data_IF_477764000363
#
_entry.id   IF_477764000363
#
_cell.length_a   1.000
_cell.length_b   1.000
_cell.length_c   1.000
_cell.angle_alpha   90.00
_cell.angle_beta   90.00
_cell.angle_gamma   90.00
#
_symmetry.space_group_name_H-M   'P 1'
#
loop_
_entity.id
_entity.type
_entity.pdbx_description
1 polymer ?
#
# COMPACT_ATOMS: atom_id res chain seq x y z
N UNK A 1 -65.26 45.59 40.05
CA UNK A 1 -63.40 45.35 39.88
C UNK A 1 -63.14 44.47 40.32
N UNK A 2 -62.56 43.24 39.48
CA UNK A 2 -61.47 42.74 38.95
C UNK A 2 -59.70 42.98 40.03
N UNK A 3 -59.20 42.35 39.99
CA UNK A 3 -58.73 41.03 39.33
C UNK A 3 -57.91 40.43 40.54
N UNK A 4 -57.73 38.44 40.32
CA UNK A 4 -56.19 37.75 40.24
C UNK A 4 -54.86 38.04 41.24
N UNK A 5 -54.96 37.45 41.84
CA UNK A 5 -53.66 36.47 42.11
C UNK A 5 -53.38 34.80 42.06
N UNK A 6 -53.55 34.03 41.00
CA UNK A 6 -52.32 33.58 40.47
C UNK A 6 -52.09 32.25 41.24
N UNK A 7 -52.81 31.20 40.05
CA UNK A 7 -52.62 29.75 40.36
C UNK A 7 -51.40 29.15 40.85
N UNK A 8 -51.09 28.12 41.76
CA UNK A 8 -49.89 27.71 41.52
C UNK A 8 -50.16 26.22 40.96
N UNK A 9 -49.33 25.83 39.68
CA UNK A 9 -49.46 24.67 38.72
C UNK A 9 -48.77 23.88 39.47
N UNK A 10 -48.93 22.77 39.73
CA UNK A 10 -47.99 21.70 40.32
C UNK A 10 -48.01 20.50 39.02
N UNK A 11 -47.02 20.44 38.03
CA UNK A 11 -46.65 19.11 37.40
C UNK A 11 -47.73 18.06 37.39
N UNK A 12 -48.19 17.32 36.27
CA UNK A 12 -48.21 15.96 35.90
C UNK A 12 -47.89 15.46 34.25
N UNK A 13 -47.20 15.29 34.72
CA UNK A 13 -46.47 13.65 33.58
C UNK A 13 -46.76 13.75 31.93
N UNK A 14 -45.83 14.28 31.33
CA UNK A 14 -46.24 13.62 29.89
C UNK A 14 -44.98 13.09 29.81
N UNK A 15 -44.68 11.16 29.61
CA UNK A 15 -44.16 10.80 29.44
C UNK A 15 -44.23 10.97 27.55
N UNK A 16 -43.00 11.53 27.25
CA UNK A 16 -42.44 11.33 25.86
C UNK A 16 -42.18 9.98 25.27
N UNK A 17 -42.51 9.28 24.52
CA UNK A 17 -42.43 8.47 23.67
C UNK A 17 -41.00 8.65 22.64
N UNK A 18 -39.84 8.82 22.73
CA UNK A 18 -38.93 8.77 22.33
C UNK A 18 -38.54 8.02 21.31
N UNK A 19 -38.67 8.12 19.86
CA UNK A 19 -38.40 6.48 18.95
C UNK A 19 -36.86 6.70 19.23
N UNK A 20 -36.08 5.13 19.39
CA UNK A 20 -35.18 4.69 19.72
C UNK A 20 -34.27 4.78 18.68
N UNK A 21 -33.35 5.77 18.49
CA UNK A 21 -32.59 6.26 17.04
C UNK A 21 -31.77 4.76 17.71
N UNK A 22 -32.07 4.15 16.59
CA UNK A 22 -30.72 3.49 16.32
C UNK A 22 -29.41 4.08 15.99
N UNK A 23 -28.62 3.69 16.78
CA UNK A 23 -27.20 4.20 16.84
C UNK A 23 -27.28 3.07 15.46
N UNK A 24 -27.10 3.47 14.16
CA UNK A 24 -26.08 3.33 13.13
C UNK A 24 -24.69 3.52 13.82
N UNK A 25 -24.31 2.10 13.77
CA UNK A 25 -22.42 1.88 14.02
C UNK A 25 -21.68 2.90 13.12
N UNK A 26 -21.33 4.03 13.42
CA UNK A 26 -20.72 4.52 12.37
C UNK A 26 -19.57 3.46 11.96
N UNK A 27 -19.00 2.83 11.16
CA UNK A 27 -18.24 2.09 10.90
C UNK A 27 -16.85 3.27 11.01
N UNK A 28 -16.19 2.85 11.88
CA UNK A 28 -14.77 3.44 11.99
C UNK A 28 -14.39 4.04 10.73
N UNK A 29 -13.80 5.73 10.44
CA UNK A 29 -13.30 5.94 9.27
C UNK A 29 -12.37 4.95 9.21
N UNK A 30 -11.56 4.44 8.10
CA UNK A 30 -10.50 3.38 8.16
C UNK A 30 -9.12 4.65 8.63
N UNK A 31 -8.46 3.73 9.50
CA UNK A 31 -7.24 4.68 10.32
C UNK A 31 -6.71 5.22 9.06
N UNK A 32 -6.03 6.52 8.91
CA UNK A 32 -5.14 7.15 7.80
C UNK A 32 -3.78 6.46 7.96
N UNK A 33 -3.21 5.95 7.17
CA UNK A 33 -1.77 5.37 7.27
C UNK A 33 -0.59 5.89 7.75
N UNK A 34 -0.10 7.13 8.91
CA UNK A 34 1.09 7.67 8.81
C UNK A 34 1.72 8.01 8.56
N UNK A 35 2.39 9.14 8.59
CA UNK A 35 4.00 8.97 8.13
C UNK A 35 4.88 8.31 8.84
N UNK A 36 5.87 7.69 7.59
CA UNK A 36 7.10 6.75 8.27
C UNK A 36 7.55 6.97 9.40
N UNK A 37 7.82 8.21 9.07
CA UNK A 37 8.87 8.79 10.63
C UNK A 37 8.13 8.55 12.12
N UNK A 38 6.39 8.84 11.61
CA UNK A 38 5.88 8.33 12.96
C UNK A 38 5.70 7.16 13.45
N UNK A 39 5.79 5.89 13.04
CA UNK A 39 6.14 4.69 13.29
C UNK A 39 7.06 4.50 14.29
N UNK A 40 6.44 3.76 15.63
CA UNK A 40 7.33 3.41 16.52
C UNK A 40 8.71 2.38 16.19
N UNK A 41 9.60 2.72 16.51
CA UNK A 41 11.07 1.69 16.62
C UNK A 41 11.55 1.72 15.40
N UNK A 42 10.86 2.59 14.03
CA UNK A 42 11.73 2.74 12.83
C UNK A 42 12.95 2.77 12.57
N UNK A 43 13.74 2.26 11.92
CA UNK A 43 14.93 2.83 11.93
C UNK A 43 15.43 2.81 10.33
N UNK A 44 14.67 2.22 9.40
CA UNK A 44 15.17 2.30 8.09
C UNK A 44 14.33 1.99 7.29
N UNK A 45 14.03 2.86 5.93
CA UNK A 45 12.74 2.23 5.20
C UNK A 45 13.50 2.77 3.77
N UNK A 46 13.59 1.63 2.92
CA UNK A 46 13.64 2.15 1.28
C UNK A 46 12.56 1.75 0.56
N UNK A 47 12.63 2.12 -0.60
CA UNK A 47 11.77 1.85 -1.83
C UNK A 47 12.58 1.76 -3.00
N UNK A 48 12.23 0.84 -4.10
CA UNK A 48 12.65 0.37 -5.31
C UNK A 48 11.82 0.44 -6.35
N UNK A 49 11.28 1.21 -7.58
CA UNK A 49 10.26 1.21 -8.39
C UNK A 49 10.89 0.50 -9.53
N UNK A 50 10.43 0.13 -10.37
CA UNK A 50 10.91 -0.59 -11.48
C UNK A 50 9.59 -0.64 -12.56
N UNK A 51 9.99 -0.29 -13.94
CA UNK A 51 9.07 0.18 -15.19
C UNK A 51 9.54 0.10 -16.27
N UNK A 52 8.99 0.07 -17.43
CA UNK A 52 9.37 -0.04 -18.71
C UNK A 52 10.50 0.99 -19.14
N UNK A 53 11.29 0.66 -19.84
CA UNK A 53 12.66 0.98 -20.45
C UNK A 53 12.15 1.80 -21.22
N UNK A 54 11.37 2.99 -21.38
CA UNK A 54 11.00 3.88 -22.30
C UNK A 54 11.93 4.17 -22.82
N UNK A 55 12.96 4.75 -22.48
CA UNK A 55 14.12 5.43 -23.07
C UNK A 55 14.91 4.27 -24.10
N UNK A 56 14.66 2.97 -23.48
CA UNK A 56 15.39 1.89 -25.18
C UNK A 56 14.51 1.95 -25.48
N UNK A 57 12.40 1.81 -25.58
CA UNK A 57 12.33 1.21 -26.28
C UNK A 57 12.11 2.51 -27.59
N UNK A 58 11.78 4.15 -27.19
CA UNK A 58 12.48 5.67 -28.23
C UNK A 58 13.51 5.23 -28.63
N UNK A 59 14.55 4.55 -28.73
CA UNK A 59 15.67 4.56 -28.82
C UNK A 59 15.40 3.56 -30.05
N UNK A 60 15.06 2.21 -29.98
CA UNK A 60 14.46 1.14 -30.95
C UNK A 60 13.27 1.83 -31.89
N UNK A 61 12.66 2.38 -31.51
CA UNK A 61 11.41 2.88 -32.12
C UNK A 61 11.44 3.99 -32.24
N UNK A 62 11.46 5.57 -32.72
CA UNK A 62 11.62 6.86 -32.44
C UNK A 62 10.54 7.08 -32.60
N UNK A 63 9.23 6.57 -32.78
CA UNK A 63 7.79 7.14 -33.24
C UNK A 63 6.94 6.33 -32.47
N UNK A 64 7.27 6.18 -31.28
CA UNK A 64 6.41 5.30 -30.10
C UNK A 64 4.54 6.02 -30.13
N UNK A 65 3.55 5.24 -30.05
CA UNK A 65 2.76 5.76 -30.22
C UNK A 65 1.84 4.85 -28.81
N UNK A 66 0.84 5.71 -28.17
CA UNK A 66 0.10 5.02 -26.65
C UNK A 66 -0.25 3.77 -26.92
N UNK A 67 -0.62 3.16 -27.85
CA UNK A 67 -0.96 1.37 -28.42
C UNK A 67 0.04 0.73 -27.89
N UNK A 68 1.42 1.30 -28.47
CA UNK A 68 2.69 0.53 -28.22
C UNK A 68 2.98 0.41 -26.86
N UNK A 69 2.62 0.94 -25.58
CA UNK A 69 2.73 0.27 -24.15
C UNK A 69 1.36 -0.21 -24.24
N UNK A 70 0.69 -1.08 -25.00
CA UNK A 70 -0.35 -1.65 -23.92
C UNK A 70 -0.04 -2.82 -24.07
N UNK A 71 -0.03 -3.41 -22.58
CA UNK A 71 0.31 -4.96 -22.17
C UNK A 71 1.47 -4.54 -20.90
N UNK A 72 1.15 -5.53 -20.23
CA UNK A 72 2.34 -5.98 -19.12
C UNK A 72 1.85 -4.58 -17.75
N UNK A 73 2.76 -5.25 -17.01
CA UNK A 73 3.21 -4.88 -15.65
C UNK A 73 4.00 -2.97 -16.20
N UNK A 74 2.90 -2.19 -15.92
CA UNK A 74 3.41 -0.36 -16.06
C UNK A 74 4.67 -0.29 -14.91
N UNK A 75 4.16 -0.74 -13.45
CA UNK A 75 4.78 0.18 -12.32
C UNK A 75 5.00 -1.46 -11.39
N UNK A 76 6.00 -1.76 -10.87
CA UNK A 76 6.59 -2.52 -9.77
C UNK A 76 6.75 -2.18 -8.52
N UNK A 77 7.00 -2.51 -7.54
CA UNK A 77 7.68 -1.93 -6.56
C UNK A 77 8.03 -2.67 -5.50
N UNK A 78 9.06 -2.94 -4.68
CA UNK A 78 8.90 -2.97 -3.17
C UNK A 78 10.07 -2.11 -2.12
N UNK A 79 9.01 -2.02 -0.97
CA UNK A 79 9.26 -1.17 0.02
C UNK A 79 10.02 -1.90 1.25
N UNK A 80 11.10 -1.56 1.85
CA UNK A 80 11.10 -2.37 3.03
C UNK A 80 11.49 -1.52 3.97
N UNK A 81 10.88 -1.53 5.26
CA UNK A 81 10.91 -1.15 6.31
C UNK A 81 11.92 -1.87 7.49
N UNK A 82 12.57 -1.24 7.81
CA UNK A 82 13.56 -1.95 9.54
C UNK A 82 13.51 -1.08 10.30
N UNK A 83 12.37 -2.07 11.49
CA UNK A 83 12.05 -1.99 13.10
C UNK A 83 12.92 -2.47 13.56
N UNK A 84 13.22 -1.22 15.05
CA UNK A 84 14.16 -2.05 16.33
C UNK A 84 13.65 -3.27 16.95
N UNK A 85 12.52 -3.74 16.24
CA UNK A 85 12.14 -5.36 17.14
C UNK A 85 11.11 -6.00 16.42
N UNK A 86 10.40 -6.97 16.59
CA UNK A 86 9.36 -7.71 15.85
C UNK A 86 8.26 -6.85 16.20
N UNK A 87 7.92 -7.43 17.47
CA UNK A 87 6.84 -6.37 18.00
C UNK A 87 6.45 -5.08 17.36
N UNK A 88 7.45 -4.15 17.37
CA UNK A 88 6.80 -2.92 16.12
C UNK A 88 7.11 -3.01 14.97
N UNK A 89 7.63 -3.96 14.07
CA UNK A 89 7.40 -4.31 12.99
C UNK A 89 5.69 -5.15 12.71
N UNK A 90 5.81 -5.79 14.15
CA UNK A 90 4.09 -6.22 13.78
C UNK A 90 3.08 -5.10 13.77
N UNK A 91 2.86 -4.38 14.80
CA UNK A 91 2.73 -3.46 14.74
C UNK A 91 2.43 -2.26 13.83
N UNK A 92 3.35 -1.72 13.14
CA UNK A 92 3.69 -1.16 11.88
C UNK A 92 2.34 -1.97 10.51
N UNK A 93 2.68 -3.36 10.44
CA UNK A 93 1.74 -4.25 9.80
C UNK A 93 0.41 -4.14 10.19
N UNK A 94 0.04 -3.93 11.04
CA UNK A 94 -1.44 -4.26 11.57
C UNK A 94 -1.93 -2.54 11.03
N UNK A 95 -1.55 -1.87 11.58
CA UNK A 95 -1.61 -0.47 10.77
C UNK A 95 -1.32 -0.24 9.22
N UNK A 96 -0.67 -1.31 8.11
CA UNK A 96 -1.07 -0.83 6.89
C UNK A 96 -2.12 -1.99 6.71
N UNK A 97 -2.48 -2.65 7.40
CA UNK A 97 -3.65 -4.20 6.67
C UNK A 97 -4.73 -3.04 7.13
N UNK A 98 -4.57 -2.67 7.90
CA UNK A 98 -6.19 -1.85 8.35
C UNK A 98 -6.49 -0.25 7.65
N UNK A 99 -5.31 0.26 7.20
CA UNK A 99 -5.25 1.44 6.13
C UNK A 99 -5.78 1.50 4.73
N UNK A 100 -4.52 -0.06 4.44
CA UNK A 100 -4.73 0.11 2.90
C UNK A 100 -5.81 -0.04 1.95
N UNK A 101 -6.70 -0.83 2.63
CA UNK A 101 -7.72 -1.13 1.63
C UNK A 101 -8.18 0.69 1.26
N UNK A 102 -8.51 1.63 2.51
CA UNK A 102 -9.23 2.96 2.35
C UNK A 102 -8.14 3.90 1.28
N UNK A 103 -7.20 3.40 1.25
CA UNK A 103 -5.94 4.70 0.40
C UNK A 103 -5.78 4.55 -1.11
N UNK A 104 -6.14 2.44 -1.46
CA UNK A 104 -6.23 2.16 -3.12
C UNK A 104 -7.81 3.01 -3.20
N UNK A 105 -8.65 2.85 -2.36
CA UNK A 105 -9.83 3.45 -2.77
C UNK A 105 -9.57 4.95 -3.71
N UNK A 106 -8.64 5.60 -2.82
CA UNK A 106 -8.40 7.13 -3.26
C UNK A 106 -7.35 7.07 -4.18
N UNK A 107 -6.58 5.95 -4.49
CA UNK A 107 -5.81 5.92 -5.80
C UNK A 107 -6.26 5.53 -7.14
N UNK A 108 -7.70 4.86 -6.96
CA UNK A 108 -8.98 4.73 -7.96
C UNK A 108 -8.87 5.84 -8.93
N UNK A 109 -8.23 6.10 -10.18
CA UNK A 109 -7.98 7.58 -11.31
C UNK A 109 -9.44 7.32 -11.59
N UNK A 110 -10.69 7.41 -11.87
CA UNK A 110 -12.04 7.11 -12.05
C UNK A 110 -12.34 5.76 -12.21
N UNK A 111 -13.40 5.68 -13.09
CA UNK A 111 -13.88 4.05 -13.41
C UNK A 111 -15.07 3.51 -11.73
N UNK A 112 -15.06 2.19 -11.97
CA UNK A 112 -15.71 1.61 -10.97
C UNK A 112 -14.53 0.99 -10.25
N UNK A 113 -14.51 1.30 -8.75
CA UNK A 113 -13.35 0.46 -7.95
C UNK A 113 -14.00 -0.78 -7.23
N UNK A 114 -12.99 -1.67 -7.22
CA UNK A 114 -13.20 -2.61 -6.42
C UNK A 114 -12.50 -3.32 -5.59
N UNK A 115 -12.36 -3.88 -4.16
CA UNK A 115 -11.35 -4.26 -3.39
C UNK A 115 -11.29 -5.41 -3.21
N UNK A 116 -10.36 -6.11 -3.13
CA UNK A 116 -10.72 -7.91 -2.34
C UNK A 116 -9.11 -7.55 -1.64
N UNK A 117 -9.49 -8.62 -0.89
CA UNK A 117 -8.28 -8.63 0.61
C UNK A 117 -8.55 -10.13 0.73
N UNK A 118 -7.36 -10.35 1.02
CA UNK A 118 -7.14 -11.97 0.77
C UNK A 118 -5.77 -12.00 1.88
N UNK A 119 -5.47 -13.39 2.84
CA UNK A 119 -4.65 -13.50 3.48
C UNK A 119 -3.70 -14.66 3.11
N UNK A 120 -2.37 -14.69 3.12
CA UNK A 120 -0.99 -15.64 2.24
C UNK A 120 -0.52 -16.20 3.16
N UNK A 121 -1.13 -17.37 3.73
CA UNK A 121 -0.03 -18.55 4.82
C UNK A 121 1.75 -18.84 4.74
N UNK A 122 1.63 -19.16 3.49
CA UNK A 122 3.22 -19.38 3.26
C UNK A 122 4.27 -18.18 2.98
N UNK A 123 4.15 -16.86 3.35
CA UNK A 123 4.80 -16.01 2.95
C UNK A 123 4.91 -14.94 4.35
N UNK A 124 5.99 -15.40 4.97
CA UNK A 124 6.71 -14.36 6.43
C UNK A 124 5.99 -15.09 7.50
N UNK A 125 6.15 -14.07 9.03
CA UNK A 125 5.59 -14.85 9.84
C UNK A 125 3.75 -14.15 9.85
N UNK A 126 3.38 -13.05 8.78
CA UNK A 126 1.97 -12.80 8.36
C UNK A 126 1.97 -11.77 7.55
N UNK A 127 1.37 -12.39 6.62
CA UNK A 127 0.83 -11.73 5.40
C UNK A 127 -0.58 -11.21 4.34
N UNK A 128 -1.10 -10.94 4.11
CA UNK A 128 -1.93 -10.24 2.99
C UNK A 128 -1.91 -9.86 2.22
N UNK A 129 -2.79 -9.59 0.59
CA UNK A 129 -2.87 -9.02 -0.28
C UNK A 129 -4.04 -8.19 -0.53
N UNK A 130 -3.86 -7.27 -0.99
CA UNK A 130 -5.09 -6.68 -1.68
C UNK A 130 -4.80 -6.18 -3.21
N UNK A 131 -6.00 -5.97 -3.38
CA UNK A 131 -6.62 -6.22 -5.09
C UNK A 131 -7.27 -5.25 -5.09
N UNK A 132 -6.97 -3.79 -5.50
CA UNK A 132 -8.13 -2.88 -6.05
C UNK A 132 -8.02 -2.83 -7.92
N UNK A 133 -9.24 -2.99 -7.97
CA UNK A 133 -9.22 -3.13 -9.84
C UNK A 133 -10.11 -2.06 -10.09
N UNK A 134 -9.75 -1.32 -11.35
CA UNK A 134 -10.55 0.05 -11.74
C UNK A 134 -10.63 -0.49 -13.08
N UNK A 135 -12.26 -0.66 -13.43
CA UNK A 135 -13.34 -0.57 -14.62
C UNK A 135 -13.25 0.53 -15.24
N UNK A 136 -12.54 0.90 -16.82
CA UNK A 136 -13.68 2.16 -17.07
C UNK A 136 -14.15 1.48 -18.94
N UNK A 137 -15.22 2.39 -19.53
CA UNK A 137 -15.50 1.90 -20.70
C UNK A 137 -14.41 1.37 -22.00
N UNK A 138 -12.98 1.83 -21.72
CA UNK A 138 -11.93 1.70 -22.42
C UNK A 138 -11.18 0.20 -22.06
N UNK A 139 -11.18 0.47 -20.47
CA UNK A 139 -10.05 -0.77 -20.08
C UNK A 139 -10.22 -1.31 -18.77
N UNK A 140 -9.46 -2.28 -17.77
CA UNK A 140 -9.32 -3.19 -16.76
C UNK A 140 -7.53 -2.55 -16.46
N UNK A 141 -7.67 -2.11 -14.87
CA UNK A 141 -6.35 -2.08 -14.57
C UNK A 141 -6.55 -2.56 -13.62
N UNK A 142 -5.30 -3.39 -12.79
CA UNK A 142 -5.26 -4.09 -11.60
C UNK A 142 -3.90 -3.53 -11.21
N UNK A 143 -4.10 -2.98 -9.56
CA UNK A 143 -3.04 -2.62 -8.91
C UNK A 143 -3.25 -4.06 -7.09
N UNK A 144 -2.41 -4.64 -7.44
CA UNK A 144 -2.17 -5.73 -6.33
C UNK A 144 -1.13 -5.55 -5.72
N UNK A 145 -1.51 -5.13 -4.62
CA UNK A 145 -0.89 -4.86 -2.72
C UNK A 145 -0.30 -6.13 -2.25
N UNK A 146 0.95 -6.53 -1.91
CA UNK A 146 1.18 -7.40 -1.13
C UNK A 146 2.18 -7.08 0.41
N UNK A 147 1.46 -7.08 1.63
CA UNK A 147 2.20 -6.87 2.68
C UNK A 147 2.45 -7.96 3.15
N UNK A 148 3.89 -7.90 3.91
CA UNK A 148 4.35 -9.17 4.90
C UNK A 148 4.89 -8.64 5.49
N UNK A 149 5.13 -8.99 7.00
CA UNK A 149 6.20 -8.74 8.06
C UNK A 149 6.95 -10.52 8.11
N UNK A 150 8.25 -10.24 7.99
CA UNK A 150 8.96 -11.23 8.98
C UNK A 150 10.19 -10.69 9.91
N UNK A 151 10.26 -11.14 11.46
CA UNK A 151 10.91 -10.81 12.06
C UNK A 151 10.99 -9.21 12.76
N UNK A 152 11.99 -8.78 12.31
CA UNK A 152 12.16 -7.07 12.28
C UNK A 152 11.85 -5.98 11.26
N UNK A 153 10.86 -6.78 10.29
CA UNK A 153 10.75 -5.88 8.64
C UNK A 153 9.33 -5.87 8.34
N UNK A 154 9.46 -5.40 7.75
CA UNK A 154 7.96 -5.17 7.48
C UNK A 154 8.47 -4.98 5.56
N UNK A 155 7.92 -5.79 4.78
CA UNK A 155 7.71 -5.76 3.14
C UNK A 155 6.23 -5.25 2.83
N UNK A 156 6.38 -4.20 2.06
CA UNK A 156 5.36 -3.72 1.31
C UNK A 156 5.79 -3.81 -0.54
N UNK A 157 5.42 -4.68 -1.37
CA UNK A 157 5.54 -4.80 -2.80
C UNK A 157 3.89 -4.34 -3.86
N UNK A 158 4.44 -3.85 -4.75
CA UNK A 158 2.96 -3.76 -5.84
C UNK A 158 3.14 -3.81 -7.14
N UNK A 159 2.34 -4.26 -8.15
CA UNK A 159 2.19 -4.06 -9.46
C UNK A 159 1.14 -3.24 -9.69
N UNK A 160 1.19 -2.08 -11.02
CA UNK A 160 0.14 -1.98 -11.65
C UNK A 160 0.51 -2.52 -12.85
N UNK A 161 -0.74 -3.26 -13.10
CA UNK A 161 -0.74 -3.55 -15.06
C UNK A 161 -2.18 -4.25 -15.58
N UNK A 162 -2.15 -4.42 -16.49
CA UNK A 162 -3.46 -4.51 -17.49
C UNK A 162 -4.35 -5.43 -17.20
N UNK A 163 -3.93 -6.61 -16.69
CA UNK A 163 -4.49 -7.82 -16.53
C UNK A 163 -4.20 -8.35 -14.95
N UNK A 164 -4.95 -9.10 -14.30
CA UNK A 164 -4.79 -9.72 -13.53
C UNK A 164 -3.76 -10.67 -13.17
N UNK A 165 -3.68 -11.03 -14.30
CA UNK A 165 -2.06 -12.55 -14.18
C UNK A 165 -0.75 -11.58 -14.32
N UNK A 166 -1.09 -10.26 -14.66
CA UNK A 166 0.41 -9.73 -14.96
C UNK A 166 0.78 -9.28 -13.33
N UNK A 167 -0.54 -8.83 -12.76
CA UNK A 167 -0.62 -8.43 -11.41
C UNK A 167 -0.10 -8.88 -10.20
N UNK A 168 0.39 -10.53 -10.36
CA UNK A 168 0.27 -11.71 -9.72
C UNK A 168 1.89 -11.65 -9.37
N UNK A 169 2.69 -10.77 -9.98
CA UNK A 169 4.69 -10.84 -10.06
C UNK A 169 4.11 -9.65 -8.91
N UNK A 170 3.72 -8.96 -8.73
CA UNK A 170 3.57 -8.66 -6.97
C UNK A 170 3.84 -9.73 -5.78
N UNK A 171 3.10 -10.75 -6.11
CA UNK A 171 3.29 -12.29 -5.27
C UNK A 171 5.11 -12.30 -5.53
N UNK A 172 5.54 -12.86 -6.22
CA UNK A 172 6.97 -13.10 -6.65
C UNK A 172 7.42 -12.46 -6.05
N UNK A 173 7.31 -10.91 -6.38
CA UNK A 173 8.42 -10.02 -5.76
C UNK A 173 8.39 -10.02 -4.37
N UNK A 174 7.02 -10.22 -3.81
CA UNK A 174 7.00 -9.98 -2.45
C UNK A 174 7.69 -11.61 -1.53
N UNK A 175 7.72 -12.20 -2.49
CA UNK A 175 8.30 -13.99 -2.10
C UNK A 175 10.08 -13.87 -2.32
N UNK A 176 10.32 -13.43 -3.38
CA UNK A 176 11.75 -12.81 -3.35
C UNK A 176 12.48 -12.09 -2.38
N UNK A 177 11.93 -10.94 -1.98
CA UNK A 177 12.38 -9.88 -1.10
C UNK A 177 12.33 -10.52 0.64
N UNK A 178 10.89 -11.70 0.60
CA UNK A 178 10.70 -11.81 2.28
C UNK A 178 11.65 -13.06 2.35
N UNK A 179 11.93 -14.02 1.28
CA UNK A 179 12.43 -15.59 1.62
C UNK A 179 14.04 -15.42 0.85
N UNK A 180 14.28 -14.60 0.15
CA UNK A 180 15.26 -14.70 -0.75
C UNK A 180 16.44 -13.17 -0.42
N UNK A 181 15.68 -12.46 -0.33
CA UNK A 181 16.16 -11.47 0.22
C UNK A 181 17.16 -11.01 1.37
N UNK A 182 17.92 -10.56 1.62
CA UNK A 182 18.97 -10.27 2.82
C UNK A 182 19.51 -8.79 2.93
N UNK A 183 19.37 -8.03 4.48
CA UNK A 183 20.24 -7.28 4.41
C UNK A 183 21.66 -6.99 3.85
N UNK A 184 22.31 -6.51 3.32
CA UNK A 184 23.93 -6.87 2.69
C UNK A 184 24.39 -5.46 3.12
N UNK A 185 25.64 -5.96 4.29
CA UNK A 185 26.37 -5.10 4.44
C UNK A 185 25.82 -3.45 5.46
N UNK A 186 26.79 -2.99 6.30
CA UNK A 186 26.56 -1.76 6.72
C UNK A 186 26.69 -0.21 5.91
N UNK A 187 26.97 -0.59 4.86
CA UNK A 187 27.53 0.98 3.89
C UNK A 187 26.29 0.43 2.81
N UNK A 188 25.18 1.71 2.53
CA UNK A 188 24.39 1.76 1.51
C UNK A 188 24.92 2.80 0.90
N UNK A 189 25.20 1.84 -0.24
CA UNK A 189 25.31 2.70 -1.86
C UNK A 189 23.68 3.24 -2.58
N UNK A 190 23.87 4.66 -2.30
CA UNK A 190 22.41 5.30 -3.12
C UNK A 190 22.48 5.52 -4.38
N UNK A 191 21.80 5.04 -5.48
CA UNK A 191 21.69 6.04 -6.65
C UNK A 191 20.57 6.33 -7.16
N UNK A 192 20.10 7.01 -7.63
CA UNK A 192 18.38 7.43 -7.43
C UNK A 192 17.73 7.24 -8.56
N UNK A 193 18.11 6.65 -9.67
CA UNK A 193 17.77 6.18 -10.59
C UNK A 193 18.10 4.64 -10.80
N UNK A 194 18.07 4.49 -9.54
CA UNK A 194 17.65 2.83 -9.06
C UNK A 194 19.00 2.37 -9.44
N UNK A 195 19.40 0.79 -8.75
CA UNK A 195 20.79 0.36 -8.73
C UNK A 195 21.17 0.19 -7.37
N UNK A 196 20.88 0.60 -6.43
CA UNK A 196 21.21 0.97 -5.04
C UNK A 196 21.71 -0.61 -4.53
N UNK A 197 22.62 -0.30 -3.27
CA UNK A 197 23.19 -1.33 -3.33
C UNK A 197 23.77 -1.34 -2.15
N UNK A 198 23.48 -2.63 -1.21
CA UNK A 198 23.77 -2.74 0.59
C UNK A 198 23.21 -2.22 1.68
N UNK A 199 22.71 -2.06 2.59
CA UNK A 199 22.20 -1.96 3.34
C UNK A 199 20.68 -3.03 3.06
N UNK A 200 19.74 -2.22 3.51
CA UNK A 200 18.28 -2.57 3.10
C UNK A 200 17.84 -2.69 1.93
N UNK A 201 18.70 -2.22 0.88
CA UNK A 201 18.66 -2.70 -1.21
C UNK A 201 19.25 -4.13 -1.11
N UNK A 202 19.78 -4.75 -0.38
CA UNK A 202 20.13 -6.51 -0.27
C UNK A 202 18.81 -7.05 -0.30
N UNK A 203 18.15 -6.52 0.15
CA UNK A 203 16.59 -7.66 -0.04
C UNK A 203 16.07 -7.05 -1.46
N UNK A 204 16.35 -6.20 -2.35
CA UNK A 204 15.97 -6.27 -4.13
C UNK A 204 16.28 -6.85 -4.68
N UNK A 205 15.95 -7.92 -5.31
CA UNK A 205 16.53 -8.65 -7.09
C UNK A 205 17.48 -8.01 -7.77
N UNK A 206 18.79 -8.64 -7.91
CA UNK A 206 19.26 -7.74 -9.45
C UNK A 206 18.39 -7.78 -10.22
N UNK A 207 18.88 -6.11 -11.16
CA UNK A 207 18.41 -5.95 -12.19
C UNK A 207 18.32 -6.79 -13.53
N UNK A 208 19.18 -7.97 -13.94
CA UNK A 208 18.96 -9.08 -14.67
C UNK A 208 18.27 -10.26 -14.22
N UNK A 209 17.36 -10.47 -13.07
CA UNK A 209 16.61 -11.67 -12.83
C UNK A 209 15.28 -11.73 -13.81
N UNK A 210 15.17 -13.02 -13.95
CA UNK A 210 13.99 -13.26 -14.94
C UNK A 210 12.70 -12.81 -14.06
N UNK A 211 12.86 -12.71 -12.60
CA UNK A 211 11.63 -12.06 -11.73
C UNK A 211 11.07 -10.83 -12.36
N UNK A 212 11.72 -9.87 -12.58
CA UNK A 212 11.51 -8.69 -13.28
C UNK A 212 10.70 -8.30 -14.59
N UNK A 213 10.58 -9.62 -15.35
CA UNK A 213 10.35 -10.02 -16.69
C UNK A 213 10.22 -8.80 -17.22
N UNK A 214 11.91 -8.21 -17.82
CA UNK A 214 12.50 -7.44 -18.30
C UNK A 214 11.83 -5.73 -18.05
N UNK A 215 11.65 -5.34 -16.68
CA UNK A 215 11.44 -4.13 -16.10
C UNK A 215 12.42 -3.85 -15.47
N UNK A 216 13.10 -2.45 -15.83
CA UNK A 216 13.94 -1.66 -15.52
C UNK A 216 13.76 -0.90 -13.94
N UNK A 217 14.77 -0.67 -12.82
CA UNK A 217 15.04 0.18 -11.93
C UNK A 217 14.99 1.30 -12.57
N UNK A 218 13.72 2.22 -11.70
CA UNK A 218 13.12 3.64 -12.82
C UNK A 218 13.81 4.56 -11.69
N UNK A 219 13.61 3.97 -10.36
CA UNK A 219 13.84 5.08 -8.67
C UNK A 219 14.31 4.20 -7.69
N UNK A 220 15.21 4.85 -6.88
CA UNK A 220 15.49 4.05 -5.43
C UNK A 220 14.93 5.63 -4.79
N UNK A 221 14.41 5.58 -3.83
CA UNK A 221 14.08 6.21 -2.75
C UNK A 221 14.61 5.85 -0.94
N UNK A 222 14.94 6.84 -0.64
CA UNK A 222 15.29 6.72 0.79
C UNK A 222 14.02 7.14 1.92
N UNK A 223 13.73 6.32 2.27
CA UNK A 223 12.08 6.82 3.39
C UNK A 223 12.18 7.38 4.46
N UNK A 224 13.33 6.73 5.08
CA UNK A 224 13.79 6.91 6.40
C UNK A 224 15.67 6.26 7.04
N UNK A 225 15.90 7.33 7.57
CA UNK A 225 15.74 8.79 7.88
C UNK A 225 15.60 9.70 6.29
N UNK A 226 14.86 10.35 6.43
CA UNK A 226 15.09 11.69 5.18
C UNK A 226 15.82 11.83 5.28
N UNK A 227 16.25 11.92 3.69
CA UNK A 227 17.84 13.17 3.25
C UNK A 227 17.56 14.61 3.36
#
# INVERSE_FOLDING_TARGET
MTRKRRLCILMIVASALLPALSSAAQTPAADEIPPIDEFEGIEAAVDRTWGQDIEGMLAATPDLQPEDFQGGVTVLNAMVLRFDSEENALAAYDTFQSGIGSQLLEMAQGGTPTVSDEPISDLGDVASAVTLTTTTPEQETYLRFVLAQEGQYVFLTYALATTSDEATIADDLAAYVVNDGEEQGDEAIYVAEGASTGGLWGFMPSDDTVLLRGLVPISDQTLYPAS
#
